data_IF_846271170806
#
_entry.id   IF_846271170806
#
_cell.length_a   1.000
_cell.length_b   1.000
_cell.length_c   1.000
_cell.angle_alpha   90.00
_cell.angle_beta   90.00
_cell.angle_gamma   90.00
#
_symmetry.space_group_name_H-M   'P 1'
#
loop_
_entity.id
_entity.type
_entity.pdbx_description
1 polymer ?
#
# COMPACT_ATOMS: atom_id res chain seq x y z
N UNK A 1 7.96 -58.34 45.55
CA UNK A 1 8.09 -59.48 44.65
C UNK A 1 8.78 -58.51 43.69
N UNK A 2 9.70 -58.69 43.38
CA UNK A 2 10.49 -59.38 42.03
C UNK A 2 10.14 -58.60 40.82
N UNK A 3 11.34 -57.78 39.81
CA UNK A 3 12.75 -58.13 39.61
C UNK A 3 13.64 -57.25 39.28
N UNK A 4 14.90 -57.78 39.38
CA UNK A 4 15.79 -57.15 38.41
C UNK A 4 16.19 -57.50 36.87
N UNK A 5 16.99 -56.40 36.47
CA UNK A 5 17.73 -57.45 34.98
C UNK A 5 17.22 -56.28 33.93
N UNK A 6 18.25 -55.13 33.63
CA UNK A 6 20.07 -55.69 32.85
C UNK A 6 19.60 -55.47 31.27
N UNK A 7 20.74 -54.70 30.68
CA UNK A 7 21.54 -54.97 29.71
C UNK A 7 20.94 -54.16 28.42
N UNK A 8 21.58 -53.20 27.83
CA UNK A 8 22.75 -53.08 26.53
C UNK A 8 21.93 -53.20 25.30
N UNK A 9 21.96 -51.81 24.59
CA UNK A 9 22.74 -52.16 22.86
C UNK A 9 22.57 -50.91 22.50
N UNK A 10 23.67 -50.10 22.08
CA UNK A 10 24.72 -49.83 21.49
C UNK A 10 23.94 -48.89 20.06
N UNK A 11 23.91 -47.73 19.64
CA UNK A 11 24.61 -47.41 18.81
C UNK A 11 24.47 -45.98 18.08
N UNK A 12 25.66 -44.80 18.47
CA UNK A 12 25.68 -43.97 17.54
C UNK A 12 26.13 -44.14 16.15
N UNK A 13 24.87 -43.66 15.20
CA UNK A 13 25.93 -43.48 14.21
C UNK A 13 25.32 -41.85 13.36
N UNK A 14 26.73 -41.04 13.52
CA UNK A 14 27.06 -39.98 12.80
C UNK A 14 26.01 -39.38 11.98
N UNK A 15 25.62 -38.30 12.33
CA UNK A 15 25.32 -36.91 11.26
C UNK A 15 25.61 -37.22 9.84
N UNK A 16 24.63 -37.06 8.54
CA UNK A 16 24.70 -35.26 7.96
C UNK A 16 23.09 -34.80 7.85
N UNK A 17 22.90 -34.09 8.18
CA UNK A 17 21.70 -33.38 7.59
C UNK A 17 21.51 -31.72 8.16
N UNK A 18 22.22 -31.31 8.92
CA UNK A 18 22.26 -29.71 9.29
C UNK A 18 22.01 -28.87 8.28
N UNK A 19 22.24 -28.88 6.91
CA UNK A 19 22.40 -28.10 5.97
C UNK A 19 21.58 -27.81 4.89
N UNK A 20 20.05 -28.22 5.05
CA UNK A 20 19.36 -28.36 4.16
C UNK A 20 18.48 -26.95 4.44
N UNK A 21 17.67 -27.22 6.18
CA UNK A 21 16.87 -26.48 6.74
C UNK A 21 17.46 -25.24 6.92
N UNK A 22 18.97 -24.74 6.96
CA UNK A 22 19.28 -23.16 6.65
C UNK A 22 19.25 -22.24 5.00
N UNK A 23 19.27 -23.30 4.22
CA UNK A 23 19.18 -22.74 3.20
C UNK A 23 17.66 -22.63 2.85
N UNK A 24 16.78 -23.24 3.68
CA UNK A 24 15.10 -23.00 3.04
C UNK A 24 14.83 -21.81 3.75
N UNK A 25 15.27 -21.55 4.81
CA UNK A 25 14.78 -20.69 5.62
C UNK A 25 15.38 -19.33 5.14
N UNK A 26 16.60 -19.32 4.25
CA UNK A 26 17.41 -18.22 3.42
C UNK A 26 16.92 -17.71 2.48
N UNK A 27 15.94 -18.63 1.88
CA UNK A 27 15.30 -18.21 0.64
C UNK A 27 14.17 -17.52 0.85
N UNK A 28 12.84 -18.00 2.23
CA UNK A 28 12.08 -17.66 2.58
C UNK A 28 12.38 -16.10 2.96
N UNK A 29 13.32 -16.02 3.71
CA UNK A 29 13.83 -14.38 3.96
C UNK A 29 14.34 -13.76 3.49
N UNK A 30 14.95 -14.10 2.14
CA UNK A 30 15.04 -13.00 0.53
C UNK A 30 13.89 -13.26 0.27
N UNK A 31 12.78 -13.76 -0.48
CA UNK A 31 11.73 -13.64 -0.46
C UNK A 31 10.69 -12.62 0.10
N UNK A 32 10.51 -12.82 1.65
CA UNK A 32 10.03 -11.86 1.94
C UNK A 32 10.46 -10.70 1.99
N UNK A 33 11.83 -10.36 1.98
CA UNK A 33 12.78 -9.40 1.71
C UNK A 33 12.44 -8.37 0.33
N UNK A 34 12.37 -9.12 -0.39
CA UNK A 34 12.02 -8.90 -1.93
C UNK A 34 10.19 -8.06 -1.97
N UNK A 35 9.71 -9.09 -1.35
CA UNK A 35 8.21 -8.77 -1.83
C UNK A 35 7.88 -7.55 -0.43
N UNK A 36 8.55 -7.06 0.59
CA UNK A 36 8.68 -5.64 1.60
C UNK A 36 9.06 -4.94 0.16
N UNK A 37 10.05 -5.03 -0.49
CA UNK A 37 10.61 -3.95 -0.95
C UNK A 37 9.84 -3.37 -2.37
N UNK A 38 9.30 -4.55 -3.04
CA UNK A 38 8.09 -4.10 -3.61
C UNK A 38 6.81 -3.43 -3.41
N UNK A 39 6.53 -3.63 -2.27
CA UNK A 39 5.50 -3.21 -1.29
C UNK A 39 5.70 -1.78 -0.92
N UNK A 40 7.02 -1.66 -0.90
CA UNK A 40 7.44 -0.50 -0.32
C UNK A 40 7.84 0.79 -1.85
N UNK A 41 8.35 0.34 -2.76
CA UNK A 41 7.62 1.23 -3.94
C UNK A 41 6.63 1.16 -4.68
N UNK A 42 5.71 0.28 -4.48
CA UNK A 42 4.29 0.57 -4.66
C UNK A 42 3.61 1.68 -3.42
N UNK A 43 3.54 1.66 -2.81
CA UNK A 43 3.65 2.69 -1.71
C UNK A 43 4.08 4.10 -1.70
N UNK A 44 5.31 4.45 -2.45
CA UNK A 44 6.04 5.63 -2.68
C UNK A 44 5.51 5.90 -4.21
N UNK A 45 5.29 5.16 -4.78
CA UNK A 45 4.24 5.51 -6.03
C UNK A 45 2.98 5.82 -6.35
N UNK A 46 1.87 4.81 -5.16
CA UNK A 46 0.82 5.87 -4.85
C UNK A 46 0.80 7.17 -3.89
N UNK A 47 1.79 7.29 -3.40
CA UNK A 47 2.02 8.58 -2.66
C UNK A 47 2.56 9.56 -3.40
N UNK A 48 3.00 9.33 -4.27
CA UNK A 48 3.23 10.34 -5.55
C UNK A 48 1.98 10.42 -6.42
N UNK A 49 1.20 9.24 -6.96
CA UNK A 49 0.24 9.62 -7.58
C UNK A 49 -1.59 10.47 -6.93
N UNK A 50 -1.00 10.17 -5.55
CA UNK A 50 -1.90 11.13 -4.49
C UNK A 50 -1.49 12.27 -4.91
N UNK A 51 -0.24 12.86 -4.59
CA UNK A 51 0.53 14.12 -4.40
C UNK A 51 0.12 14.74 -5.64
N UNK A 52 0.27 14.10 -7.18
CA UNK A 52 0.12 14.85 -8.41
C UNK A 52 -1.47 14.60 -8.63
N UNK A 53 -2.67 14.21 -8.34
CA UNK A 53 -3.78 14.36 -8.28
C UNK A 53 -4.18 15.73 -7.13
N UNK A 54 -3.89 15.85 -6.27
CA UNK A 54 -4.12 16.81 -5.31
C UNK A 54 -3.78 18.45 -6.15
N UNK A 55 -2.30 18.30 -6.51
CA UNK A 55 -1.95 19.51 -7.42
C UNK A 55 -2.75 19.72 -8.36
N UNK A 56 -3.15 18.37 -9.26
CA UNK A 56 -3.98 18.69 -10.48
C UNK A 56 -5.56 19.24 -10.09
N UNK A 57 -5.77 18.71 -8.46
CA UNK A 57 -7.33 19.56 -8.13
C UNK A 57 -7.60 20.63 -7.85
N UNK A 58 -6.29 20.82 -7.27
CA UNK A 58 -5.97 22.54 -6.65
C UNK A 58 -6.16 23.63 -8.18
N UNK A 59 -5.27 22.91 -9.01
CA UNK A 59 -5.05 23.96 -10.18
C UNK A 59 -6.70 23.99 -11.31
N UNK A 60 -7.52 22.53 -10.81
CA UNK A 60 -8.23 23.08 -11.63
C UNK A 60 -9.76 24.00 -11.02
N UNK A 61 -9.29 23.53 -9.90
CA UNK A 61 -10.34 24.08 -8.75
C UNK A 61 -10.52 26.31 -9.11
N UNK A 62 -8.96 25.73 -9.16
CA UNK A 62 -8.65 27.48 -8.95
C UNK A 62 -9.12 28.08 -10.36
N UNK A 63 -8.73 27.30 -11.24
CA UNK A 63 -8.78 27.89 -13.11
C UNK A 63 -10.91 28.09 -13.16
N UNK A 64 -11.49 26.78 -12.47
CA UNK A 64 -12.92 26.82 -12.87
C UNK A 64 -13.75 28.26 -11.83
N UNK A 65 -12.95 28.48 -10.40
CA UNK A 65 -13.69 29.44 -9.89
C UNK A 65 -13.13 30.94 -10.24
N UNK A 66 -11.97 30.70 -11.00
CA UNK A 66 -11.68 32.58 -11.46
C UNK A 66 -12.68 32.20 -13.07
N UNK A 67 -12.77 31.18 -13.74
CA UNK A 67 -13.75 31.26 -14.75
C UNK A 67 -15.37 31.51 -14.61
N UNK A 68 -15.55 31.17 -13.43
CA UNK A 68 -16.98 31.27 -13.35
C UNK A 68 -17.28 32.14 -12.54
N UNK A 69 -17.00 33.27 -12.26
CA UNK A 69 -16.74 33.99 -11.01
C UNK A 69 -18.30 34.64 -11.33
N UNK A 70 -18.55 35.26 -12.44
CA UNK A 70 -19.29 36.34 -12.57
C UNK A 70 -20.82 35.85 -12.91
N UNK A 71 -20.93 34.51 -13.82
CA UNK A 71 -22.34 33.87 -13.93
C UNK A 71 -22.81 33.01 -12.85
N UNK A 72 -21.68 32.30 -11.64
CA UNK A 72 -22.33 31.79 -10.56
C UNK A 72 -22.04 30.18 -10.53
N UNK A 73 -21.33 29.91 -9.53
CA UNK A 73 -21.09 28.39 -9.71
C UNK A 73 -21.31 27.62 -8.08
N UNK A 74 -20.93 26.37 -7.96
CA UNK A 74 -21.36 25.34 -7.06
C UNK A 74 -20.66 26.18 -5.56
N UNK A 75 -20.26 27.06 -5.23
CA UNK A 75 -19.82 27.14 -4.29
C UNK A 75 -20.49 28.58 -3.93
N UNK A 76 -20.71 29.72 -5.16
CA UNK A 76 -21.39 31.11 -4.74
C UNK A 76 -23.03 30.69 -4.95
N UNK A 77 -23.10 29.72 -5.72
CA UNK A 77 -24.87 29.71 -6.31
C UNK A 77 -24.59 30.32 -7.53
N UNK A 78 -25.70 29.87 -7.93
CA UNK A 78 -26.11 30.65 -9.55
C UNK A 78 -26.76 31.87 -9.67
N UNK A 79 -27.09 32.33 -8.54
CA UNK A 79 -28.28 34.28 -8.76
C UNK A 79 -27.73 34.85 -9.45
N UNK A 80 -26.55 35.04 -10.12
CA UNK A 80 -26.16 35.76 -11.24
C UNK A 80 -26.41 35.09 -12.64
N UNK A 81 -26.71 33.85 -12.34
CA UNK A 81 -27.28 33.28 -13.82
C UNK A 81 -28.34 33.38 -14.33
N UNK A 82 -29.17 33.56 -13.19
CA UNK A 82 -30.57 33.88 -13.22
C UNK A 82 -30.95 35.77 -13.96
N UNK A 83 -30.04 36.45 -13.54
CA UNK A 83 -30.39 37.74 -13.05
C UNK A 83 -29.35 38.49 -14.29
N UNK A 84 -29.00 37.57 -15.10
CA UNK A 84 -27.88 37.87 -16.24
C UNK A 84 -28.31 37.47 -17.69
N UNK A 85 -29.31 36.23 -17.51
CA UNK A 85 -29.80 35.70 -18.72
C UNK A 85 -31.21 35.88 -18.66
N UNK A 86 -32.36 36.43 -17.71
CA UNK A 86 -33.47 36.68 -18.30
C UNK A 86 -34.37 36.89 -17.50
N UNK A 87 -33.95 37.91 -16.36
CA UNK A 87 -34.89 38.87 -15.07
C UNK A 87 -35.64 40.00 -16.03
N UNK A 88 -35.96 39.64 -17.36
CA UNK A 88 -36.90 40.83 -17.81
C UNK A 88 -37.93 40.04 -18.66
N UNK A 89 -38.60 39.95 -17.78
CA UNK A 89 -40.32 39.51 -18.70
C UNK A 89 -41.05 39.96 -17.39
#
# INVERSE_FOLDING_TARGET
MKDSTTTTTLASPTSPTANKDKSITNHVFRDTRAELAQLLKKKEEIEKSLSDIEEQIYAFETSYLKQTQDTGNCIRGWNNYLTSGGGNN
#
